data_IF_213349269836
#
_entry.id   IF_213349269836
#
_cell.length_a   1.000
_cell.length_b   1.000
_cell.length_c   1.000
_cell.angle_alpha   90.00
_cell.angle_beta   90.00
_cell.angle_gamma   90.00
#
_symmetry.space_group_name_H-M   'P 1'
#
loop_
_entity.id
_entity.type
_entity.pdbx_description
1 polymer ?
#
# COMPACT_ATOMS: atom_id res chain seq x y z
N UNK A 1 -21.49 18.19 5.81
CA UNK A 1 -20.10 17.66 5.15
C UNK A 1 -20.75 16.16 5.27
N UNK A 2 -20.22 15.42 4.16
CA UNK A 2 -20.37 14.15 4.31
C UNK A 2 -20.28 12.79 5.44
N UNK A 3 -19.20 13.36 5.91
CA UNK A 3 -19.17 12.47 7.72
C UNK A 3 -20.05 12.47 8.47
N UNK A 4 -21.03 13.66 8.45
CA UNK A 4 -21.90 14.21 9.72
C UNK A 4 -23.43 13.16 9.19
N UNK A 5 -23.29 12.62 7.97
CA UNK A 5 -24.86 11.93 7.59
C UNK A 5 -24.29 10.32 7.49
N UNK A 6 -23.17 9.90 7.77
CA UNK A 6 -22.54 8.36 7.77
C UNK A 6 -22.95 8.31 9.66
N UNK A 7 -22.22 9.26 10.07
CA UNK A 7 -22.23 8.92 11.71
C UNK A 7 -23.57 8.86 12.22
N UNK A 8 -24.93 8.92 11.45
CA UNK A 8 -26.11 9.22 11.83
C UNK A 8 -26.83 7.61 11.19
N UNK A 9 -26.17 6.98 10.47
CA UNK A 9 -26.53 6.04 9.80
C UNK A 9 -26.94 4.91 10.68
N UNK A 10 -27.47 3.45 10.19
CA UNK A 10 -27.53 2.77 11.03
C UNK A 10 -26.31 1.84 11.07
N UNK A 11 -25.70 1.21 11.77
CA UNK A 11 -24.48 0.18 11.54
C UNK A 11 -23.98 -0.54 10.46
N UNK A 12 -25.55 -1.23 9.76
CA UNK A 12 -25.63 -1.70 8.72
C UNK A 12 -25.23 -1.55 7.78
N UNK A 13 -25.98 -0.42 7.46
CA UNK A 13 -25.94 0.21 6.15
C UNK A 13 -24.55 0.73 6.42
N UNK A 14 -23.84 1.17 6.89
CA UNK A 14 -21.89 1.72 7.05
C UNK A 14 -21.49 0.56 6.50
N UNK A 15 -21.36 -0.70 7.06
CA UNK A 15 -21.24 -2.05 6.32
C UNK A 15 -21.70 -2.07 5.00
N UNK A 16 -22.70 -2.14 4.66
CA UNK A 16 -22.98 -2.12 3.37
C UNK A 16 -22.38 -0.93 2.01
N UNK A 17 -22.32 0.01 3.10
CA UNK A 17 -21.31 0.76 2.14
C UNK A 17 -19.87 0.79 1.83
N UNK A 18 -19.44 0.45 3.11
CA UNK A 18 -18.19 -0.56 3.57
C UNK A 18 -17.77 -1.23 2.53
N UNK A 19 -18.56 -2.24 2.24
CA UNK A 19 -18.31 -3.38 1.57
C UNK A 19 -18.54 -3.40 0.25
N UNK A 20 -19.22 -2.41 -0.37
CA UNK A 20 -19.48 -1.74 -2.02
C UNK A 20 -18.52 -0.96 -2.21
N UNK A 21 -17.66 0.03 -1.23
CA UNK A 21 -16.07 0.85 -1.73
C UNK A 21 -15.83 -0.24 -1.67
N UNK A 22 -15.27 -1.22 -0.90
CA UNK A 22 -14.11 -2.51 -0.83
C UNK A 22 -13.98 -2.99 -2.51
N UNK A 23 -15.36 -3.25 -2.77
CA UNK A 23 -15.44 -3.88 -3.88
C UNK A 23 -15.14 -3.57 -5.61
N UNK A 24 -15.28 -1.92 -4.89
CA UNK A 24 -14.79 -1.17 -6.10
C UNK A 24 -13.60 -0.47 -6.11
N UNK A 25 -12.97 -0.41 -4.97
CA UNK A 25 -11.29 -0.24 -4.74
C UNK A 25 -10.56 -1.69 -5.15
N UNK A 26 -10.41 -0.89 -6.93
CA UNK A 26 -9.10 -1.13 -7.00
C UNK A 26 -7.50 -1.14 -6.46
N UNK A 27 -7.17 -1.99 -5.55
CA UNK A 27 -5.69 -1.25 -4.78
C UNK A 27 -4.67 -1.88 -6.07
N UNK A 28 -3.86 -0.88 -6.75
CA UNK A 28 -2.68 -1.49 -7.22
C UNK A 28 -1.55 -1.69 -6.42
N UNK A 29 -0.86 -3.00 -6.21
CA UNK A 29 0.22 -3.37 -6.23
C UNK A 29 1.14 -2.59 -6.57
N UNK A 30 2.24 -1.41 -6.02
CA UNK A 30 2.96 -0.37 -6.71
C UNK A 30 4.40 -0.59 -5.48
N UNK A 31 5.04 -0.73 -6.27
CA UNK A 31 6.29 -0.90 -5.53
C UNK A 31 7.28 0.97 -5.75
N UNK A 32 7.86 1.29 -4.74
CA UNK A 32 8.58 2.27 -5.15
C UNK A 32 10.15 1.89 -4.16
N UNK A 33 11.16 2.15 -5.53
CA UNK A 33 12.70 2.16 -5.14
C UNK A 33 13.25 3.33 -5.61
N UNK A 34 13.78 3.66 -4.34
CA UNK A 34 14.29 5.26 -3.82
C UNK A 34 15.87 4.52 -3.61
N UNK A 35 16.49 5.71 -5.20
CA UNK A 35 18.15 5.66 -5.14
C UNK A 35 18.21 7.14 -3.52
N UNK A 36 19.27 6.19 -2.42
CA UNK A 36 19.81 6.69 -1.83
C UNK A 36 21.08 7.42 -1.75
N UNK A 37 21.62 6.51 -2.19
CA UNK A 37 23.73 6.76 -2.47
C UNK A 37 23.95 6.17 -3.62
N UNK A 38 24.16 7.17 -4.97
CA UNK A 38 24.94 7.03 -6.36
C UNK A 38 25.97 6.15 -5.84
N UNK A 39 26.98 6.41 -5.40
CA UNK A 39 28.38 5.75 -5.36
C UNK A 39 28.12 4.54 -4.77
N UNK A 40 27.58 4.21 -3.81
CA UNK A 40 27.31 2.34 -3.68
C UNK A 40 25.93 1.76 -4.13
N UNK A 41 25.35 2.87 -4.61
CA UNK A 41 23.97 2.46 -5.73
C UNK A 41 23.28 1.23 -4.32
N UNK A 42 22.64 2.20 -3.41
CA UNK A 42 22.09 1.31 -2.70
C UNK A 42 20.85 2.38 -2.66
N UNK A 43 19.60 1.47 -2.77
CA UNK A 43 18.18 1.99 -2.40
C UNK A 43 17.26 1.95 -1.06
N UNK A 44 16.12 2.16 -1.19
CA UNK A 44 15.07 1.80 -0.44
C UNK A 44 14.30 1.84 -1.57
N UNK A 45 12.87 0.48 -0.36
CA UNK A 45 11.66 -0.27 -1.23
C UNK A 45 10.60 0.10 -0.33
N UNK A 46 9.87 0.98 -0.87
CA UNK A 46 8.70 0.92 0.23
C UNK A 46 7.51 0.73 -0.84
N UNK A 47 6.00 0.39 -0.20
CA UNK A 47 4.54 -0.08 -1.38
C UNK A 47 3.79 1.21 -0.88
N UNK A 48 2.99 1.05 -1.85
CA UNK A 48 1.39 2.16 -1.71
C UNK A 48 0.17 1.89 -0.75
N UNK A 49 0.43 2.64 -0.34
CA UNK A 49 -0.82 2.02 1.17
C UNK A 49 -2.21 2.74 0.77
N UNK A 50 -2.99 2.32 0.65
CA UNK A 50 -4.34 2.71 0.59
C UNK A 50 -5.68 2.84 1.94
N UNK A 51 -5.01 3.36 3.21
CA UNK A 51 -5.22 3.43 4.02
C UNK A 51 -5.86 5.27 4.29
N UNK A 52 -6.23 4.88 5.49
CA UNK A 52 -7.17 6.73 5.48
C UNK A 52 -6.01 8.06 5.05
N UNK A 53 -4.10 7.68 5.41
CA UNK A 53 -3.80 8.64 5.64
C UNK A 53 -2.55 8.38 4.04
N UNK A 54 -3.19 7.36 3.47
CA UNK A 54 -2.33 6.94 2.53
C UNK A 54 -1.02 6.69 2.22
N UNK A 55 -0.60 6.96 0.92
CA UNK A 55 1.13 7.51 0.24
C UNK A 55 1.53 6.10 0.93
N UNK A 56 3.03 6.03 1.15
CA UNK A 56 4.06 5.20 0.64
C UNK A 56 4.53 4.75 2.15
N UNK A 57 4.26 3.27 2.58
CA UNK A 57 4.80 2.53 3.98
C UNK A 57 6.16 3.26 4.39
N UNK A 58 6.55 3.21 5.39
CA UNK A 58 7.93 2.91 5.54
C UNK A 58 8.99 2.24 5.00
N UNK A 59 10.47 2.02 4.77
CA UNK A 59 11.10 1.64 4.15
C UNK A 59 10.87 -0.28 4.32
N UNK A 60 10.86 -1.12 3.39
CA UNK A 60 11.02 -2.19 3.77
C UNK A 60 12.12 -3.07 4.18
N UNK A 61 12.78 -2.82 3.40
CA UNK A 61 14.30 -2.94 3.42
C UNK A 61 15.24 -1.95 2.66
N UNK A 62 16.74 -1.86 3.05
CA UNK A 62 17.78 -1.16 2.24
C UNK A 62 18.62 -2.16 1.45
N UNK A 63 18.87 -1.99 0.30
CA UNK A 63 19.69 -2.89 -0.28
C UNK A 63 20.64 -2.41 -1.23
N UNK A 64 20.84 -2.73 -2.55
CA UNK A 64 20.99 -3.00 -3.59
C UNK A 64 19.59 -3.15 -4.72
N UNK A 65 19.37 -2.65 -6.09
CA UNK A 65 18.49 -2.72 -6.70
C UNK A 65 18.34 -4.44 -7.15
N UNK A 66 19.26 -5.20 -7.45
CA UNK A 66 18.94 -6.45 -8.15
C UNK A 66 18.05 -7.53 -6.47
N UNK A 67 19.01 -7.16 -5.48
CA UNK A 67 18.30 -7.89 -4.09
C UNK A 67 17.24 -7.45 -3.84
N UNK A 68 16.68 -6.04 -3.67
CA UNK A 68 15.42 -5.56 -3.45
C UNK A 68 14.37 -6.12 -4.47
N UNK A 69 14.88 -5.72 -6.08
CA UNK A 69 14.17 -6.61 -6.73
C UNK A 69 13.52 -8.24 -6.84
N UNK A 70 14.61 -9.11 -6.77
CA UNK A 70 14.57 -10.12 -6.66
C UNK A 70 13.80 -10.47 -5.43
N UNK A 71 13.55 -9.92 -4.03
CA UNK A 71 13.10 -10.01 -2.51
C UNK A 71 11.45 -9.70 -2.99
N UNK A 72 11.42 -8.37 -3.70
CA UNK A 72 9.93 -8.19 -3.84
C UNK A 72 9.10 -7.75 -4.66
N UNK A 73 9.67 -8.02 -6.12
CA UNK A 73 8.78 -8.47 -7.07
C UNK A 73 8.23 -9.12 -6.84
N UNK A 74 8.35 -10.62 -6.85
CA UNK A 74 7.89 -11.97 -6.86
C UNK A 74 6.43 -11.76 -5.77
N UNK A 75 5.78 -10.60 -5.44
CA UNK A 75 4.63 -10.62 -4.31
C UNK A 75 3.90 -9.20 -5.27
N UNK A 76 4.37 -8.94 -6.26
CA UNK A 76 3.68 -8.05 -6.92
C UNK A 76 2.49 -8.28 -7.97
N UNK A 77 1.22 -8.24 -7.49
CA UNK A 77 -0.23 -9.08 -7.93
C UNK A 77 -0.37 -10.05 -7.08
N UNK A 78 0.31 -10.39 -6.26
CA UNK A 78 -0.50 -11.15 -5.08
C UNK A 78 -0.71 -10.71 -3.68
N UNK A 79 -1.78 -11.48 -3.26
CA UNK A 79 -2.53 -11.50 -1.74
C UNK A 79 -0.77 -11.20 -0.69
N UNK A 80 0.03 -11.71 -0.95
CA UNK A 80 1.63 -11.85 -0.03
C UNK A 80 2.03 -10.25 -0.04
N UNK A 81 1.83 -9.49 -1.16
CA UNK A 81 1.88 -8.02 -1.30
C UNK A 81 1.63 -7.03 -0.11
N UNK A 82 0.20 -7.74 -0.13
CA UNK A 82 -0.53 -6.40 1.44
C UNK A 82 0.15 -6.66 2.90
N UNK A 83 0.83 -8.30 2.52
CA UNK A 83 1.14 -8.85 3.82
C UNK A 83 2.42 -7.74 4.03
N UNK A 84 3.16 -7.63 3.48
CA UNK A 84 4.73 -7.04 3.45
C UNK A 84 4.65 -5.93 4.55
N UNK A 85 5.33 -6.40 5.47
CA UNK A 85 5.55 -5.16 6.94
C UNK A 85 7.10 -4.95 6.82
#
# INVERSE_FOLDING_TARGET
GGGERLARMSPHLRQAIAAELAKRARFEAVLKFTLLDADERSFEVARMRYTGNGGWSHPLALGTLPELAARFVPHVGKDSFFQLM
#
